data_IF_201439632209
#
_entry.id   IF_201439632209
#
_cell.length_a   1.000
_cell.length_b   1.000
_cell.length_c   1.000
_cell.angle_alpha   90.00
_cell.angle_beta   90.00
_cell.angle_gamma   90.00
#
_symmetry.space_group_name_H-M   'P 1'
#
loop_
_entity.id
_entity.type
_entity.pdbx_description
1 polymer ?
#
# COMPACT_ATOMS: atom_id res chain seq x y z
N UNK A 1 -20.57 -16.24 17.69
CA UNK A 1 -20.39 -14.50 18.02
C UNK A 1 -18.56 -14.95 17.32
N UNK A 2 -17.91 -13.52 16.87
CA UNK A 2 -16.81 -13.76 16.58
C UNK A 2 -15.87 -13.40 17.70
N UNK A 3 -14.24 -13.75 17.58
CA UNK A 3 -13.57 -13.37 18.75
C UNK A 3 -13.05 -12.33 19.57
N UNK A 4 -13.87 -11.14 18.48
CA UNK A 4 -13.23 -9.96 19.28
C UNK A 4 -14.73 -9.46 19.74
N UNK A 5 -15.67 -10.18 20.38
CA UNK A 5 -16.89 -9.58 21.03
C UNK A 5 -16.78 -9.92 22.80
N UNK A 6 -15.46 -10.87 23.04
CA UNK A 6 -15.14 -11.23 24.15
C UNK A 6 -13.82 -10.49 24.63
N UNK A 7 -14.41 -8.66 25.17
CA UNK A 7 -13.05 -8.36 26.13
C UNK A 7 -14.18 -7.30 27.30
N UNK A 8 -13.93 -7.86 28.14
CA UNK A 8 -14.55 -7.66 29.36
C UNK A 8 -13.91 -6.33 29.65
N UNK A 9 -14.27 -5.30 29.43
CA UNK A 9 -14.07 -4.01 30.16
C UNK A 9 -14.67 -2.99 28.99
N UNK A 10 -15.89 -1.60 29.42
CA UNK A 10 -16.68 -1.16 28.87
C UNK A 10 -15.82 -0.03 28.09
N UNK A 11 -15.52 -0.66 26.46
CA UNK A 11 -15.11 0.38 25.32
C UNK A 11 -15.02 -0.47 24.14
N UNK A 12 -15.94 0.27 23.90
CA UNK A 12 -16.69 -0.02 22.17
C UNK A 12 -15.28 -0.21 21.50
N UNK A 13 -15.37 -1.10 21.04
CA UNK A 13 -14.40 -1.50 20.03
C UNK A 13 -15.31 -1.67 18.72
N UNK A 14 -14.74 -0.30 18.24
CA UNK A 14 -14.86 -0.38 16.40
C UNK A 14 -13.95 -1.54 15.95
N UNK A 15 -14.55 -2.22 15.19
CA UNK A 15 -13.70 -3.20 14.58
C UNK A 15 -13.44 -2.86 13.06
N UNK A 16 -12.35 -4.00 11.92
CA UNK A 16 -10.98 -3.37 11.66
C UNK A 16 -11.82 -2.39 10.76
N UNK A 17 -11.26 -1.52 10.40
CA UNK A 17 -11.69 -0.62 8.71
C UNK A 17 -10.69 -1.12 7.73
N UNK A 18 -11.12 -1.37 7.30
CA UNK A 18 -10.01 -2.01 5.57
C UNK A 18 -10.47 -1.61 4.37
N UNK A 19 -9.51 -1.49 4.02
CA UNK A 19 -8.90 -1.10 2.67
C UNK A 19 -7.90 -1.52 1.72
N UNK A 20 -8.17 -2.00 0.44
CA UNK A 20 -6.73 -2.09 -0.49
C UNK A 20 -5.44 -1.40 -0.10
N UNK A 21 -4.79 -1.28 -0.17
CA UNK A 21 -3.39 -0.43 -0.21
C UNK A 21 -3.40 -0.47 -1.39
N UNK A 22 -3.19 0.72 -2.11
CA UNK A 22 -2.24 1.31 -3.74
C UNK A 22 -2.03 0.37 -4.72
N UNK A 23 -2.81 -0.63 -4.84
CA UNK A 23 -2.97 -1.40 -6.00
C UNK A 23 -4.41 -1.62 -6.44
N UNK A 24 -5.16 -1.25 -7.51
CA UNK A 24 -6.37 -1.43 -7.90
C UNK A 24 -6.86 -3.05 -7.64
N UNK A 25 -5.97 -4.17 -8.47
CA UNK A 25 -6.58 -5.67 -8.20
C UNK A 25 -5.17 -5.72 -6.67
N UNK A 26 -5.91 -7.45 -6.37
CA UNK A 26 -5.43 -7.64 -4.94
C UNK A 26 -4.68 -8.72 -5.48
N UNK A 27 -3.94 -9.53 -4.89
CA UNK A 27 -3.44 -10.93 -4.17
C UNK A 27 -4.89 -11.68 -3.60
N UNK A 28 -5.33 -12.77 -4.23
CA UNK A 28 -6.24 -13.27 -3.39
C UNK A 28 -6.60 -13.49 -1.54
N UNK A 29 -4.56 -13.59 -0.94
CA UNK A 29 -4.45 -13.30 0.24
C UNK A 29 -4.98 -11.69 1.16
N UNK A 30 -5.11 -11.18 0.24
CA UNK A 30 -5.66 -9.54 0.74
C UNK A 30 -6.59 -9.36 0.58
N UNK A 31 -7.66 -10.52 -0.12
CA UNK A 31 -9.27 -10.01 -0.33
C UNK A 31 -10.10 -10.03 0.75
N UNK A 32 -9.67 -9.72 2.21
CA UNK A 32 -9.96 -9.73 3.13
C UNK A 32 -11.88 -9.28 3.04
N UNK A 33 -12.17 -8.23 3.06
CA UNK A 33 -12.72 -7.34 1.94
C UNK A 33 -14.03 -8.25 1.68
N UNK A 34 -13.41 -9.23 0.21
CA UNK A 34 -14.58 -10.20 0.39
C UNK A 34 -14.76 -11.26 0.90
N UNK A 35 -13.58 -11.83 1.02
CA UNK A 35 -13.66 -12.78 2.31
C UNK A 35 -14.99 -12.66 3.35
N UNK A 36 -14.46 -11.52 4.21
CA UNK A 36 -16.19 -11.06 4.68
C UNK A 36 -17.36 -10.61 5.09
N UNK A 37 -17.45 -10.02 3.66
CA UNK A 37 -18.75 -9.62 2.97
C UNK A 37 -19.58 -10.37 1.65
N UNK A 38 -18.93 -10.84 1.37
CA UNK A 38 -19.14 -11.51 -0.67
C UNK A 38 -18.75 -10.07 -1.40
N UNK A 39 -18.39 -9.18 -0.68
CA UNK A 39 -18.53 -7.75 -2.11
C UNK A 39 -16.91 -8.07 -2.65
N UNK A 40 -16.98 -8.17 -3.92
CA UNK A 40 -15.59 -8.46 -4.98
C UNK A 40 -15.25 -7.11 -5.35
N UNK A 41 -15.52 -5.59 -5.62
CA UNK A 41 -15.67 -4.55 -6.88
C UNK A 41 -14.37 -4.21 -5.68
N UNK A 42 -13.39 -3.69 -6.97
CA UNK A 42 -12.31 -2.66 -6.44
C UNK A 42 -11.78 -1.83 -5.52
N UNK A 43 -13.10 -1.58 -5.32
CA UNK A 43 -13.06 -0.25 -4.29
C UNK A 43 -13.92 -0.52 -3.20
N UNK A 44 -13.86 0.02 -2.04
CA UNK A 44 -14.72 -0.18 -0.86
C UNK A 44 -14.35 -0.16 1.03
N UNK A 45 -14.73 0.72 1.40
CA UNK A 45 -13.90 0.09 2.90
C UNK A 45 -15.28 -0.44 4.10
N UNK A 46 -14.94 -2.04 4.65
CA UNK A 46 -15.84 -2.35 5.53
C UNK A 46 -15.29 -1.43 6.93
N UNK A 47 -16.40 -1.08 7.81
CA UNK A 47 -16.94 -0.57 8.68
C UNK A 47 -17.34 -1.91 9.79
N UNK A 48 -16.93 -2.66 10.76
CA UNK A 48 -18.03 -3.74 11.54
C UNK A 48 -18.05 -2.70 12.87
N UNK A 49 -19.30 -3.48 13.55
CA UNK A 49 -19.32 -2.85 14.83
C UNK A 49 -19.90 -3.96 15.73
N UNK A 50 -20.11 -4.13 17.03
CA UNK A 50 -21.05 -4.82 17.79
C UNK A 50 -23.06 -4.85 17.18
N UNK A 51 -22.82 -3.68 16.33
CA UNK A 51 -24.42 -3.96 16.01
C UNK A 51 -24.75 -3.90 14.28
N UNK A 52 -23.51 -3.63 13.87
CA UNK A 52 -23.84 -3.30 12.86
C UNK A 52 -22.55 -3.36 11.25
N UNK A 53 -22.67 -4.07 10.47
CA UNK A 53 -21.86 -4.09 9.36
C UNK A 53 -22.04 -3.02 7.98
N UNK A 54 -21.05 -2.67 7.39
CA UNK A 54 -21.26 -1.11 6.88
C UNK A 54 -20.44 -1.25 5.61
N UNK A 55 -20.84 -0.92 4.63
CA UNK A 55 -19.77 -1.04 3.26
C UNK A 55 -19.86 0.53 2.65
N UNK A 56 -19.00 1.40 2.79
CA UNK A 56 -18.37 1.99 1.78
C UNK A 56 -18.08 1.78 0.63
N UNK A 57 -18.70 2.63 -0.52
CA UNK A 57 -18.37 2.51 -2.30
C UNK A 57 -18.29 3.57 -2.93
N UNK A 58 -18.12 3.46 -3.97
CA UNK A 58 -18.32 4.49 -5.10
C UNK A 58 -19.52 4.02 -5.91
N UNK A 59 -19.86 4.75 -6.96
CA UNK A 59 -20.98 4.84 -7.86
C UNK A 59 -20.99 4.08 -8.79
N UNK A 60 -19.66 3.25 -9.15
CA UNK A 60 -19.51 2.16 -9.59
C UNK A 60 -19.58 0.93 -9.21
N UNK A 61 -20.03 0.74 -7.88
CA UNK A 61 -20.00 -0.24 -7.35
C UNK A 61 -21.51 -0.61 -6.50
N UNK A 62 -22.14 0.49 -6.40
CA UNK A 62 -23.68 0.34 -5.72
C UNK A 62 -24.42 -0.83 -6.12
N UNK A 63 -24.83 -1.00 -7.45
CA UNK A 63 -25.67 -1.77 -7.82
C UNK A 63 -24.70 -3.43 -7.44
N UNK A 64 -23.82 -3.64 -8.06
CA UNK A 64 -22.95 -4.80 -7.46
C UNK A 64 -22.75 -5.24 -5.79
N UNK A 65 -22.44 -4.36 -5.17
CA UNK A 65 -22.56 -4.09 -3.48
C UNK A 65 -23.93 -4.85 -2.95
N UNK A 66 -25.08 -4.30 -3.43
CA UNK A 66 -25.84 -4.71 -3.11
C UNK A 66 -26.30 -6.02 -3.48
N UNK A 67 -25.95 -6.52 -4.27
CA UNK A 67 -25.99 -8.08 -4.91
C UNK A 67 -25.67 -8.75 -4.40
N UNK A 68 -23.86 -8.92 -4.14
CA UNK A 68 -23.17 -9.41 -3.73
C UNK A 68 -22.75 -9.61 -2.12
N UNK A 69 -23.39 -8.13 -1.30
CA UNK A 69 -23.31 -8.56 0.14
C UNK A 69 -24.23 -9.24 0.90
N UNK A 70 -23.43 -10.00 2.13
CA UNK A 70 -24.65 -10.88 2.76
C UNK A 70 -25.40 -10.33 3.54
N UNK A 71 -26.28 -11.41 4.25
CA UNK A 71 -27.01 -10.64 4.87
C UNK A 71 -26.66 -9.73 6.15
N UNK A 72 -27.60 -8.60 6.44
CA UNK A 72 -26.65 -8.05 7.37
C UNK A 72 -25.44 -6.95 7.15
N UNK A 73 -25.07 -6.79 5.97
CA UNK A 73 -24.38 -5.80 5.66
C UNK A 73 -25.58 -4.51 4.76
N UNK A 74 -24.99 -3.58 5.35
CA UNK A 74 -25.97 -1.64 5.41
C UNK A 74 -24.44 -1.49 4.11
N UNK A 75 -25.38 -0.75 2.59
CA UNK A 75 -24.43 -0.33 2.16
C UNK A 75 -24.37 1.30 2.46
N UNK A 76 -23.45 1.73 1.85
CA UNK A 76 -23.15 3.21 2.19
C UNK A 76 -22.68 3.99 0.97
N UNK A 77 -23.19 4.61 0.33
CA UNK A 77 -23.21 5.17 -1.12
C UNK A 77 -22.13 6.57 -1.11
N UNK A 78 -21.22 6.17 -1.47
CA UNK A 78 -20.15 6.77 -1.07
C UNK A 78 -20.33 8.23 -2.09
N UNK A 79 -19.92 9.72 -1.87
CA UNK A 79 -20.23 10.83 -2.50
C UNK A 79 -21.80 10.92 -3.35
N UNK A 80 -22.57 10.91 -2.23
CA UNK A 80 -24.41 11.24 -1.81
C UNK A 80 -24.01 12.13 -0.75
N UNK A 81 -24.93 13.58 -1.21
CA UNK A 81 -24.96 14.40 0.46
C UNK A 81 -25.14 13.63 1.50
N UNK A 82 -26.03 12.81 1.01
CA UNK A 82 -26.77 11.79 2.41
C UNK A 82 -25.68 10.87 3.51
N UNK A 83 -24.56 10.30 2.77
CA UNK A 83 -23.96 9.64 3.01
C UNK A 83 -23.23 9.82 4.23
N UNK A 84 -22.67 9.81 5.26
CA UNK A 84 -21.39 10.88 6.15
C UNK A 84 -20.34 9.89 5.68
N UNK A 85 -19.26 10.64 5.85
CA UNK A 85 -17.78 10.06 5.66
C UNK A 85 -17.61 9.20 6.62
N UNK A 86 -16.59 8.04 6.83
CA UNK A 86 -16.40 6.97 7.37
C UNK A 86 -16.19 8.09 8.88
N UNK A 87 -15.15 8.59 9.33
CA UNK A 87 -14.76 9.60 10.55
C UNK A 87 -16.17 10.51 10.86
N UNK A 88 -16.61 10.77 10.65
CA UNK A 88 -18.36 11.24 10.80
C UNK A 88 -18.88 10.58 11.01
N UNK A 89 -19.30 9.27 10.42
CA UNK A 89 -20.22 8.04 10.76
C UNK A 89 -19.85 7.20 12.43
N UNK A 90 -18.48 7.50 12.48
CA UNK A 90 -17.81 6.91 13.97
C UNK A 90 -18.01 8.22 14.48
N UNK A 91 -17.78 9.19 14.37
CA UNK A 91 -18.14 10.31 15.63
C UNK A 91 -19.70 10.48 16.21
N UNK A 92 -20.84 10.21 15.17
CA UNK A 92 -21.88 10.06 15.45
C UNK A 92 -22.50 9.27 16.08
N UNK A 93 -21.62 7.53 16.32
CA UNK A 93 -22.09 6.80 16.39
C UNK A 93 -21.39 5.90 17.54
N UNK A 94 -20.45 6.81 17.88
CA UNK A 94 -19.55 6.41 19.08
C UNK A 94 -19.52 7.03 20.45
N UNK A 95 -19.57 6.92 21.45
CA UNK A 95 -19.20 7.33 22.39
C UNK A 95 -18.06 8.30 22.96
N UNK A 96 -17.61 9.31 23.58
CA UNK A 96 -16.44 9.31 23.79
C UNK A 96 -15.53 8.74 24.66
N UNK A 97 -14.26 8.24 24.50
CA UNK A 97 -13.31 7.46 25.03
C UNK A 97 -13.36 5.72 23.97
N UNK A 98 -14.53 5.78 22.94
CA UNK A 98 -14.42 4.35 22.23
C UNK A 98 -13.06 4.26 21.63
N UNK A 99 -12.66 3.37 21.35
CA UNK A 99 -12.18 2.93 20.47
C UNK A 99 -12.17 2.37 18.87
N UNK A 100 -11.42 2.28 17.89
CA UNK A 100 -11.37 2.08 16.50
C UNK A 100 -10.33 1.22 16.39
N UNK A 101 -10.51 0.02 16.31
CA UNK A 101 -9.01 -0.67 15.80
C UNK A 101 -8.90 -1.00 14.02
N UNK A 102 -7.57 -0.46 13.66
CA UNK A 102 -7.18 -0.60 12.08
C UNK A 102 -6.46 -1.04 11.86
N UNK A 103 -5.87 -1.92 11.29
CA UNK A 103 -4.79 -2.53 10.33
C UNK A 103 -3.89 -1.44 9.70
N UNK A 104 -2.84 -0.94 10.63
CA UNK A 104 -2.13 0.08 9.66
C UNK A 104 -1.40 -0.07 8.46
N UNK A 105 -1.79 -1.06 8.32
CA UNK A 105 -0.96 -1.48 7.09
C UNK A 105 -1.71 -1.59 5.36
N UNK A 106 -3.30 -1.54 6.15
CA UNK A 106 -4.32 -1.37 4.63
C UNK A 106 -4.63 0.21 4.49
N UNK A 107 -4.74 1.18 5.74
CA UNK A 107 -4.89 2.19 5.14
C UNK A 107 -3.80 3.01 4.86
N UNK A 108 -3.76 4.07 3.71
CA UNK A 108 -3.13 4.70 3.54
C UNK A 108 -2.36 5.64 4.68
N UNK A 109 -1.62 6.47 4.43
CA UNK A 109 -1.32 7.48 6.02
C UNK A 109 -2.42 8.99 5.62
N UNK A 110 -2.50 9.07 4.42
CA UNK A 110 -3.35 10.21 4.50
C UNK A 110 -4.97 9.85 4.68
N UNK A 111 -5.74 8.70 4.32
CA UNK A 111 -6.58 8.28 4.62
C UNK A 111 -6.93 8.08 6.20
N UNK A 112 -5.59 7.53 6.97
CA UNK A 112 -5.63 7.43 8.29
C UNK A 112 -5.91 9.10 8.97
N UNK A 113 -5.26 10.19 8.16
CA UNK A 113 -5.12 11.46 8.90
C UNK A 113 -7.06 12.15 8.49
N UNK A 114 -7.34 12.02 7.24
CA UNK A 114 -8.86 12.07 7.02
C UNK A 114 -9.30 11.72 8.23
N UNK A 115 -9.85 10.32 8.15
CA UNK A 115 -10.71 9.83 8.98
C UNK A 115 -10.34 10.06 10.73
N UNK A 116 -9.61 10.55 11.15
CA UNK A 116 -8.79 10.75 12.32
C UNK A 116 -9.05 12.50 12.54
N UNK A 117 -9.20 13.22 11.39
CA UNK A 117 -9.44 14.61 11.04
C UNK A 117 -11.29 14.90 11.54
N UNK A 118 -11.66 14.02 11.04
CA UNK A 118 -13.18 14.30 11.09
C UNK A 118 -13.45 13.77 12.20
N UNK A 119 -12.90 12.89 13.20
CA UNK A 119 -12.94 12.57 14.45
C UNK A 119 -12.53 13.30 15.69
N UNK A 120 -11.67 14.84 14.84
CA UNK A 120 -11.27 15.24 15.97
C UNK A 120 -12.79 16.14 17.07
N UNK A 121 -12.78 16.17 17.97
CA UNK A 121 -12.98 16.43 19.43
C UNK A 121 -14.57 15.62 19.47
N UNK A 122 -14.73 14.58 19.05
CA UNK A 122 -15.86 13.52 19.31
C UNK A 122 -15.22 12.66 20.67
N UNK A 123 -13.62 12.46 20.67
CA UNK A 123 -13.24 11.71 21.82
C UNK A 123 -13.62 10.36 21.64
N UNK A 124 -13.22 9.91 20.08
CA UNK A 124 -13.28 8.46 19.77
C UNK A 124 -11.70 8.19 19.31
N UNK A 125 -11.32 7.41 19.68
CA UNK A 125 -9.97 7.08 19.17
C UNK A 125 -9.70 6.14 18.01
N UNK A 126 -9.06 6.33 17.06
CA UNK A 126 -8.14 5.65 15.94
C UNK A 126 -7.23 5.02 16.37
N UNK A 127 -6.93 3.44 16.50
CA UNK A 127 -6.03 2.82 17.26
C UNK A 127 -5.52 1.54 15.85
N UNK A 128 -3.81 1.88 15.69
CA UNK A 128 -3.02 0.73 14.74
C UNK A 128 -3.07 -0.35 15.50
N UNK A 129 -4.08 -1.60 15.58
CA UNK A 129 -3.77 -3.20 15.53
C UNK A 129 -2.87 -4.03 14.44
N UNK A 130 -1.85 -4.51 15.01
CA UNK A 130 -0.66 -4.79 14.05
C UNK A 130 -1.06 -6.16 13.71
N UNK A 131 -1.86 -6.93 14.02
CA UNK A 131 -2.98 -8.29 13.92
C UNK A 131 -4.06 -7.83 12.98
N UNK A 132 -4.18 -8.12 11.75
CA UNK A 132 -5.20 -8.12 11.05
C UNK A 132 -6.66 -9.04 11.47
N UNK A 133 -7.62 -8.94 12.19
CA UNK A 133 -8.75 -9.42 12.84
C UNK A 133 -9.12 -10.57 11.46
N UNK A 134 -8.94 -9.91 10.50
CA UNK A 134 -9.89 -10.98 9.88
C UNK A 134 -9.01 -12.73 9.41
N UNK A 135 -7.65 -12.40 9.44
CA UNK A 135 -6.50 -13.20 9.45
C UNK A 135 -6.84 -13.79 10.25
N UNK A 136 -7.72 -14.04 11.62
CA UNK A 136 -7.74 -14.88 12.70
C UNK A 136 -9.04 -15.70 12.60
N UNK A 137 -9.83 -15.30 11.65
CA UNK A 137 -10.97 -16.44 11.25
C UNK A 137 -11.18 -16.88 9.77
N UNK A 138 -10.27 -16.11 8.89
CA UNK A 138 -9.98 -17.07 7.73
C UNK A 138 -8.98 -18.28 7.40
N UNK A 139 -9.59 -19.06 8.14
CA UNK A 139 -8.94 -20.55 8.09
C UNK A 139 -8.21 -21.24 6.38
N UNK A 140 -8.78 -21.04 5.47
CA UNK A 140 -8.71 -21.44 4.65
C UNK A 140 -7.64 -19.85 3.62
N UNK A 141 -7.53 -19.16 4.23
CA UNK A 141 -6.92 -18.01 3.65
C UNK A 141 -5.83 -18.40 2.76
N UNK A 142 -5.76 -17.93 1.58
CA UNK A 142 -5.13 -17.99 0.32
C UNK A 142 -3.25 -18.09 1.02
N UNK A 143 -2.75 -18.37 0.37
CA UNK A 143 -0.86 -18.50 0.50
C UNK A 143 -0.25 -17.03 -0.34
N UNK A 144 0.44 -16.49 0.31
CA UNK A 144 1.02 -15.40 -0.46
C UNK A 144 1.25 -15.56 -1.49
N UNK A 145 1.22 -14.70 -3.07
CA UNK A 145 2.02 -15.32 -3.98
C UNK A 145 3.30 -15.06 -3.65
N UNK A 146 4.29 -16.01 -4.68
CA UNK A 146 5.33 -16.63 -4.68
C UNK A 146 5.95 -16.43 -6.28
N UNK A 147 5.46 -16.00 -6.84
CA UNK A 147 5.84 -15.86 -8.38
C UNK A 147 7.00 -15.55 -8.40
N UNK A 148 7.95 -15.76 -9.79
CA UNK A 148 9.15 -15.50 -9.72
C UNK A 148 9.62 -14.23 -10.48
N UNK A 149 10.07 -13.41 -10.07
CA UNK A 149 10.67 -12.08 -10.32
C UNK A 149 11.78 -11.66 -11.92
N UNK A 150 11.25 -11.12 -12.65
CA UNK A 150 12.14 -11.25 -13.87
C UNK A 150 12.22 -9.80 -14.45
N UNK A 151 13.82 -10.04 -14.78
CA UNK A 151 14.54 -8.55 -15.27
C UNK A 151 14.28 -8.03 -16.98
N UNK A 152 13.93 -6.87 -16.93
CA UNK A 152 13.54 -6.41 -18.00
C UNK A 152 14.17 -5.52 -18.78
N UNK A 153 14.98 -6.25 -19.77
CA UNK A 153 15.84 -5.27 -20.49
C UNK A 153 15.55 -4.29 -21.42
N UNK A 154 17.00 -3.61 -21.23
CA UNK A 154 17.41 -2.18 -21.50
C UNK A 154 16.48 -1.50 -22.93
N UNK A 155 16.94 -2.92 -24.14
CA UNK A 155 15.81 -2.75 -25.10
C UNK A 155 14.72 -2.25 -25.13
N UNK A 156 13.64 -2.82 -23.79
CA UNK A 156 12.37 -2.13 -23.68
C UNK A 156 11.80 -0.87 -22.59
N UNK A 157 13.25 -0.95 -21.80
CA UNK A 157 13.26 0.31 -20.82
C UNK A 157 13.77 1.39 -21.13
N UNK A 158 14.51 1.56 -21.96
CA UNK A 158 15.47 2.77 -22.49
C UNK A 158 16.65 3.55 -21.73
N UNK A 159 16.18 3.01 -19.93
CA UNK A 159 17.14 3.34 -19.23
C UNK A 159 17.45 2.20 -18.30
N UNK A 160 18.78 2.44 -17.69
CA UNK A 160 19.26 1.08 -16.75
C UNK A 160 18.80 1.76 -15.25
N UNK A 161 18.62 0.37 -14.63
CA UNK A 161 17.96 0.98 -13.16
C UNK A 161 19.14 1.88 -12.63
N UNK A 162 20.79 1.82 -12.88
CA UNK A 162 21.77 2.83 -12.30
C UNK A 162 21.38 3.79 -12.79
N UNK A 163 21.40 4.06 -13.94
CA UNK A 163 21.01 5.66 -14.27
C UNK A 163 19.42 6.20 -13.18
N UNK A 164 18.57 5.39 -13.50
CA UNK A 164 17.02 5.61 -12.83
C UNK A 164 17.27 5.74 -11.29
N UNK A 165 18.50 5.46 -10.73
CA UNK A 165 18.79 5.75 -8.98
C UNK A 165 19.39 6.76 -9.22
N UNK A 166 20.54 7.16 -10.41
CA UNK A 166 21.23 8.42 -9.95
C UNK A 166 20.36 9.47 -10.00
N UNK A 167 19.40 9.52 -11.11
CA UNK A 167 18.27 10.53 -11.37
C UNK A 167 17.63 10.51 -10.48
N UNK A 168 16.70 9.57 -9.20
CA UNK A 168 16.17 9.71 -8.01
C UNK A 168 17.18 10.42 -6.99
N UNK A 169 18.54 9.55 -7.01
CA UNK A 169 19.72 10.40 -5.42
C UNK A 169 19.45 11.89 -5.89
N UNK A 170 19.89 12.51 -7.23
CA UNK A 170 19.48 13.82 -7.35
C UNK A 170 18.76 14.37 -7.28
N UNK A 171 17.39 13.89 -7.41
CA UNK A 171 16.02 14.58 -6.91
C UNK A 171 15.69 14.49 -5.35
N UNK A 172 16.80 13.80 -4.65
CA UNK A 172 16.52 13.49 -3.36
C UNK A 172 17.30 14.50 -2.83
N UNK A 173 18.83 14.75 -3.13
CA UNK A 173 19.61 15.90 -3.08
C UNK A 173 19.00 17.10 -3.41
N UNK A 174 18.41 17.46 -4.18
CA UNK A 174 17.57 19.03 -4.23
C UNK A 174 16.37 19.18 -2.98
N UNK A 175 16.13 18.16 -2.66
CA UNK A 175 14.85 17.74 -1.34
C UNK A 175 15.78 17.89 -0.08
N UNK A 176 16.89 17.57 0.18
CA UNK A 176 17.58 17.68 1.58
C UNK A 176 17.37 16.24 1.92
N UNK A 177 16.76 15.13 0.96
CA UNK A 177 16.20 13.73 1.80
C UNK A 177 17.51 13.14 1.81
N UNK A 178 17.94 11.98 2.24
CA UNK A 178 18.87 11.40 2.66
C UNK A 178 18.77 9.86 2.48
N UNK A 179 17.05 9.31 2.84
CA UNK A 179 16.44 8.34 2.05
C UNK A 179 14.96 8.66 1.66
N UNK A 180 15.09 8.05 0.44
CA UNK A 180 13.58 7.73 0.30
C UNK A 180 12.92 6.18 -0.17
N UNK A 181 11.65 6.30 0.89
CA UNK A 181 11.18 4.77 1.05
C UNK A 181 9.79 4.85 0.15
N UNK A 182 10.04 3.93 -0.83
CA UNK A 182 9.08 3.26 -2.26
C UNK A 182 8.26 1.96 -1.79
N UNK A 183 7.10 2.49 -1.72
CA UNK A 183 6.08 1.53 -1.18
C UNK A 183 5.14 1.01 -2.39
N UNK A 184 5.08 1.83 -3.46
CA UNK A 184 4.43 1.40 -4.70
C UNK A 184 4.90 0.70 -5.68
N UNK A 185 4.63 -0.72 -5.88
CA UNK A 185 5.01 -1.67 -6.70
C UNK A 185 5.35 -1.51 -8.15
N UNK A 186 4.69 -0.52 -8.82
CA UNK A 186 4.71 -0.34 -10.35
C UNK A 186 6.21 0.84 -10.30
N UNK A 187 6.55 1.21 -8.96
CA UNK A 187 7.76 2.55 -9.21
C UNK A 187 8.69 1.28 -8.52
N UNK A 188 8.96 0.26 -8.10
CA UNK A 188 9.65 -0.47 -7.59
C UNK A 188 9.86 -1.10 -9.18
N UNK A 189 9.39 -1.97 -9.38
CA UNK A 189 9.21 -2.52 -10.71
C UNK A 189 10.08 -1.61 -11.76
N UNK A 190 9.36 -0.31 -11.80
CA UNK A 190 9.97 0.41 -12.64
C UNK A 190 11.29 0.94 -12.57
N UNK A 191 12.10 1.32 -11.47
CA UNK A 191 13.38 1.96 -10.78
C UNK A 191 14.23 0.31 -11.06
N UNK A 192 13.71 -0.83 -10.56
CA UNK A 192 15.08 -1.69 -11.25
C UNK A 192 14.75 -2.56 -11.99
N UNK A 193 13.99 -1.93 -13.06
CA UNK A 193 13.89 -2.71 -14.26
C UNK A 193 13.59 -4.19 -14.25
N UNK A 194 12.39 -4.95 -12.98
CA UNK A 194 12.21 -5.83 -12.59
C UNK A 194 10.71 -5.70 -13.31
N UNK A 195 9.72 -6.92 -13.00
CA UNK A 195 8.46 -7.44 -13.45
C UNK A 195 8.10 -8.88 -12.76
N UNK A 196 7.27 -8.79 -12.17
CA UNK A 196 6.72 -9.93 -11.48
C UNK A 196 5.19 -9.91 -12.26
N UNK A 197 4.45 -11.20 -11.36
CA UNK A 197 3.24 -11.67 -11.36
C UNK A 197 2.63 -11.98 -10.42
N UNK A 198 2.49 -11.04 -9.00
CA UNK A 198 1.91 -11.15 -7.79
C UNK A 198 0.80 -10.74 -7.83
N UNK A 199 -0.08 -10.07 -8.63
CA UNK A 199 -1.31 -9.62 -8.89
C UNK A 199 -1.27 -9.53 -10.09
N UNK A 200 -2.82 -10.26 -10.28
CA UNK A 200 -3.06 -10.11 -11.53
C UNK A 200 -3.39 -8.71 -12.52
N UNK A 201 -3.31 -8.88 -14.02
CA UNK A 201 -3.03 -7.68 -14.58
C UNK A 201 -1.75 -6.90 -14.47
N UNK A 202 -1.10 -6.81 -13.11
CA UNK A 202 -0.40 -5.79 -12.89
C UNK A 202 1.18 -6.07 -12.75
N UNK A 203 1.88 -5.68 -13.77
CA UNK A 203 3.11 -7.40 -13.93
C UNK A 203 4.55 -6.92 -12.77
N UNK A 204 3.69 -6.82 -11.32
CA UNK A 204 4.26 -6.32 -9.93
C UNK A 204 4.54 -7.67 -9.10
N UNK A 205 5.84 -7.15 -8.10
CA UNK A 205 5.84 -8.22 -7.10
C UNK A 205 5.84 -7.56 -5.79
N UNK A 206 5.46 -8.43 -4.94
CA UNK A 206 5.15 -7.88 -3.50
C UNK A 206 6.88 -6.95 -2.89
N UNK A 207 6.82 -6.36 -2.66
CA UNK A 207 8.32 -5.28 -2.37
C UNK A 207 8.39 -4.01 -1.55
N UNK A 208 9.75 -3.44 -0.64
CA UNK A 208 9.81 -2.71 -0.86
C UNK A 208 11.25 -1.99 -0.98
N UNK A 209 11.30 -0.84 -1.49
CA UNK A 209 12.92 -0.17 -1.89
C UNK A 209 13.13 0.83 -0.90
N UNK A 210 14.33 0.90 -0.23
CA UNK A 210 15.37 2.32 0.39
C UNK A 210 15.59 2.63 -0.65
N UNK A 211 16.02 3.25 -1.09
CA UNK A 211 17.23 4.53 -1.68
C UNK A 211 17.68 5.66 -0.55
N UNK A 212 19.11 5.11 -0.65
CA UNK A 212 20.29 6.31 0.02
C UNK A 212 21.15 6.71 -1.17
N UNK A 213 22.05 7.91 -0.64
CA UNK A 213 22.39 8.40 -1.58
C UNK A 213 23.67 7.52 -2.24
N UNK A 214 23.79 6.38 -1.65
CA UNK A 214 24.96 5.60 -1.92
C UNK A 214 24.64 3.93 -1.74
N UNK A 215 23.46 3.69 -1.26
CA UNK A 215 23.02 2.17 -1.21
C UNK A 215 21.68 2.29 -1.63
N UNK A 216 21.43 0.99 -2.28
CA UNK A 216 19.95 0.52 -2.55
C UNK A 216 19.81 -0.47 -1.94
N UNK A 217 18.62 -0.86 -1.53
CA UNK A 217 18.10 -1.87 -0.26
C UNK A 217 16.52 -1.95 -1.13
N UNK A 218 16.55 -3.65 -0.92
CA UNK A 218 15.57 -4.10 -1.86
C UNK A 218 14.51 -5.13 -0.64
N UNK A 219 13.45 -5.13 -0.11
CA UNK A 219 12.96 -5.96 0.98
C UNK A 219 11.90 -6.81 0.00
N UNK A 220 12.32 -8.19 -0.41
CA UNK A 220 11.28 -9.24 -0.88
C UNK A 220 11.44 -10.57 -0.57
N UNK A 221 10.68 -11.26 -1.11
CA UNK A 221 10.86 -12.56 -0.73
C UNK A 221 11.98 -13.07 -1.33
N UNK A 222 13.17 -13.71 -0.51
CA UNK A 222 14.51 -13.83 -1.43
C UNK A 222 13.82 -15.35 -2.18
N UNK A 223 13.20 -16.01 -1.95
CA UNK A 223 12.55 -17.23 -2.81
C UNK A 223 12.12 -16.73 -4.71
N UNK A 224 12.37 -15.82 -4.68
CA UNK A 224 11.82 -14.93 -5.97
C UNK A 224 12.92 -14.21 -6.58
N UNK A 225 13.81 -14.38 -6.07
CA UNK A 225 15.16 -13.50 -6.66
C UNK A 225 16.22 -14.72 -7.13
N UNK A 226 15.76 -14.86 -8.40
CA UNK A 226 16.59 -15.67 -9.11
C UNK A 226 18.21 -15.14 -9.73
N UNK A 227 18.71 -16.35 -10.17
CA UNK A 227 20.39 -15.65 -10.57
C UNK A 227 20.11 -14.81 -12.02
N UNK A 228 19.09 -15.01 -13.01
CA UNK A 228 18.54 -13.77 -13.48
C UNK A 228 18.64 -12.19 -13.22
N UNK A 229 17.96 -12.16 -12.15
CA UNK A 229 18.08 -11.20 -11.27
C UNK A 229 19.05 -10.58 -10.32
N UNK A 230 19.87 -11.45 -9.86
CA UNK A 230 21.31 -11.34 -8.98
C UNK A 230 22.24 -10.65 -10.47
N UNK A 231 22.33 -11.19 -11.74
CA UNK A 231 23.21 -11.15 -12.68
C UNK A 231 22.53 -9.91 -13.36
N UNK A 232 21.22 -9.49 -13.45
CA UNK A 232 20.75 -8.42 -13.85
C UNK A 232 21.46 -6.89 -13.64
N UNK A 233 21.69 -6.93 -11.97
CA UNK A 233 22.16 -5.86 -11.07
C UNK A 233 23.55 -6.04 -11.60
N UNK A 234 24.06 -6.86 -11.52
CA UNK A 234 25.98 -6.89 -11.78
C UNK A 234 25.89 -6.72 -13.54
N UNK A 235 25.02 -6.95 -14.07
CA UNK A 235 25.52 -5.82 -15.61
C UNK A 235 25.11 -4.84 -15.50
N UNK A 236 24.38 -3.88 -14.76
CA UNK A 236 23.89 -2.71 -14.81
C UNK A 236 24.52 -2.22 -13.68
N UNK A 237 25.82 -2.65 -13.36
CA UNK A 237 26.65 -1.84 -12.33
C UNK A 237 25.87 -1.15 -11.07
N UNK A 238 25.23 -2.39 -10.42
CA UNK A 238 23.66 -1.50 -9.63
C UNK A 238 24.53 -1.99 -8.18
N UNK A 239 24.68 -2.54 -7.33
CA UNK A 239 24.38 -3.04 -5.96
C UNK A 239 23.42 -2.52 -5.27
N UNK A 240 22.65 -4.03 -5.12
CA UNK A 240 21.44 -3.87 -4.34
C UNK A 240 21.82 -4.55 -3.34
N UNK A 241 21.21 -4.42 -1.96
CA UNK A 241 21.20 -5.08 -0.78
C UNK A 241 20.04 -5.86 -0.50
N UNK A 242 20.28 -7.28 -0.96
CA UNK A 242 18.52 -8.20 -0.92
C UNK A 242 17.90 -8.28 0.60
N UNK A 243 16.97 -8.27 1.38
CA UNK A 243 16.52 -8.39 2.74
C UNK A 243 15.44 -9.40 2.42
N UNK A 244 14.80 -9.78 3.65
CA UNK A 244 13.23 -10.54 3.53
C UNK A 244 12.68 -9.67 3.56
N UNK A 245 11.31 -9.59 3.25
CA UNK A 245 10.37 -8.74 2.95
C UNK A 245 9.46 -8.25 4.55
N UNK A 246 9.82 -8.97 5.42
CA UNK A 246 9.27 -8.61 6.63
C UNK A 246 10.13 -8.17 7.33
N UNK A 247 11.22 -7.74 7.11
CA UNK A 247 12.93 -6.96 7.51
C UNK A 247 12.00 -5.72 7.57
N UNK A 248 11.43 -5.07 6.96
CA UNK A 248 11.31 -3.68 6.62
C UNK A 248 11.50 -2.61 7.48
N UNK A 249 10.02 -3.31 8.59
CA UNK A 249 10.00 -2.52 9.85
C UNK A 249 10.81 -1.93 11.12
N UNK A 250 11.74 -3.39 10.89
CA UNK A 250 13.08 -3.52 12.39
C UNK A 250 13.95 -2.48 11.32
N UNK A 251 13.85 -2.91 9.98
CA UNK A 251 15.17 -1.87 9.52
C UNK A 251 14.92 -0.51 9.34
N UNK A 252 13.62 -0.05 9.38
CA UNK A 252 13.32 1.55 9.19
C UNK A 252 13.24 1.89 11.03
N UNK A 253 12.67 1.08 11.86
CA UNK A 253 13.01 1.34 13.15
C UNK A 253 14.34 1.45 13.73
N UNK A 254 15.75 1.18 13.21
CA UNK A 254 16.93 1.15 13.17
C UNK A 254 17.55 2.10 12.61
N UNK A 255 17.07 2.51 11.32
CA UNK A 255 17.82 3.75 10.61
C UNK A 255 17.09 5.29 11.00
N UNK A 256 15.87 5.30 11.50
CA UNK A 256 15.34 6.39 11.58
C UNK A 256 15.94 7.23 12.54
N UNK A 257 16.55 6.86 13.41
CA UNK A 257 17.17 7.28 14.44
C UNK A 257 18.70 8.27 14.26
N UNK A 258 19.27 7.14 13.06
CA UNK A 258 20.40 8.01 12.87
C UNK A 258 20.59 9.16 11.66
N UNK A 259 18.82 9.04 11.13
CA UNK A 259 18.72 9.75 9.84
C UNK A 259 19.37 11.54 10.10
N UNK A 260 20.09 12.28 9.92
CA UNK A 260 20.80 13.51 9.39
C UNK A 260 19.64 14.67 8.71
N UNK A 261 19.21 13.82 7.49
CA UNK A 261 18.30 14.84 6.29
C UNK A 261 16.89 14.06 6.78
N UNK A 262 16.35 14.40 5.86
CA UNK A 262 14.57 14.30 5.40
C UNK A 262 14.15 12.76 5.37
N UNK A 263 13.69 12.48 4.78
CA UNK A 263 12.85 10.90 4.53
C UNK A 263 11.63 11.34 4.46
N UNK A 264 12.00 10.91 2.71
CA UNK A 264 10.61 10.97 1.82
C UNK A 264 10.29 9.37 1.46
N UNK A 265 8.57 9.52 2.28
CA UNK A 265 7.72 8.00 2.16
C UNK A 265 6.46 8.83 1.08
N UNK A 266 5.62 8.61 0.55
CA UNK A 266 4.42 8.52 -0.35
C UNK A 266 3.41 8.68 0.83
N UNK A 267 2.53 9.66 0.70
CA UNK A 267 1.21 9.99 1.51
C UNK A 267 -0.08 8.58 1.66
N UNK A 268 0.51 8.05 0.22
CA UNK A 268 -0.50 6.80 -0.41
C UNK A 268 0.07 5.44 0.34
N UNK A 269 1.21 5.64 0.54
CA UNK A 269 1.72 4.53 1.15
C UNK A 269 1.34 4.27 2.63
N UNK A 270 1.31 3.21 3.37
CA UNK A 270 0.41 2.46 4.29
C UNK A 270 1.14 3.34 6.10
N UNK A 271 -0.31 3.91 6.68
CA UNK A 271 -0.03 4.21 7.95
C UNK A 271 0.95 3.69 9.05
N UNK A 272 1.27 2.39 9.00
CA UNK A 272 2.02 1.84 9.64
C UNK A 272 3.65 2.04 9.48
N UNK A 273 3.79 2.16 7.83
CA UNK A 273 5.58 2.66 7.35
C UNK A 273 6.16 4.48 7.62
N UNK A 274 4.83 4.63 7.50
CA UNK A 274 4.52 6.48 7.29
C UNK A 274 4.44 6.86 8.76
N UNK A 275 3.76 6.54 9.55
CA UNK A 275 3.83 6.89 11.31
C UNK A 275 5.45 6.44 12.20
N UNK A 276 5.84 5.52 11.45
CA UNK A 276 7.44 5.36 12.04
C UNK A 276 8.60 6.37 11.79
N UNK A 277 8.07 7.42 10.58
CA UNK A 277 9.20 8.52 10.24
C UNK A 277 8.54 9.83 10.91
N UNK A 278 9.27 10.35 12.05
CA UNK A 278 8.86 11.71 12.51
C UNK A 278 7.83 12.71 11.57
N UNK A 279 7.32 13.56 11.81
CA UNK A 279 6.62 14.82 10.79
C UNK A 279 7.82 15.93 10.54
N UNK A 280 8.71 16.19 11.00
CA UNK A 280 9.25 17.01 10.93
C UNK A 280 10.41 16.84 10.39
N UNK A 281 10.76 15.38 10.05
CA UNK A 281 12.14 14.98 9.21
C UNK A 281 11.49 14.08 8.24
N UNK A 282 9.76 14.05 7.73
CA UNK A 282 9.18 13.11 6.52
C UNK A 282 8.60 14.15 5.27
N UNK A 283 8.98 13.71 4.30
CA UNK A 283 8.71 14.31 3.17
C UNK A 283 7.61 13.70 2.35
N UNK A 284 6.32 13.92 2.37
CA UNK A 284 4.89 13.29 1.77
C UNK A 284 4.47 14.22 0.69
N UNK A 285 5.59 14.29 -0.27
CA UNK A 285 5.24 14.67 -1.43
C UNK A 285 4.99 13.49 -2.44
N UNK A 286 4.68 13.61 -3.62
CA UNK A 286 4.50 12.60 -5.01
C UNK A 286 6.41 11.80 -5.08
N UNK A 287 6.45 10.91 -4.95
CA UNK A 287 8.02 10.64 -5.40
C UNK A 287 8.42 11.09 -6.53
N UNK A 288 9.84 11.00 -6.49
CA UNK A 288 10.79 11.46 -8.05
C UNK A 288 10.46 10.43 -8.83
N UNK A 289 10.00 9.28 -8.57
CA UNK A 289 10.47 7.77 -9.61
C UNK A 289 8.74 8.41 -10.06
N UNK A 290 7.84 8.46 -9.36
CA UNK A 290 6.24 8.27 -9.98
C UNK A 290 6.48 9.48 -11.11
N UNK A 291 6.91 10.84 -10.81
CA UNK A 291 6.91 11.65 -11.99
C UNK A 291 7.92 11.46 -13.32
N UNK A 292 8.97 10.75 -12.93
CA UNK A 292 10.03 10.34 -13.66
C UNK A 292 9.31 8.80 -14.75
N UNK A 293 8.50 8.16 -14.08
CA UNK A 293 7.78 7.43 -15.19
C UNK A 293 6.50 7.32 -15.75
N UNK A 294 6.24 8.69 -15.21
CA UNK A 294 5.20 9.56 -16.28
C UNK A 294 5.45 10.05 -17.38
N UNK A 295 6.65 10.52 -17.63
CA UNK A 295 7.50 11.07 -19.02
C UNK A 295 8.36 9.89 -19.70
N UNK A 296 7.10 9.26 -20.76
CA UNK A 296 7.95 8.36 -21.31
C UNK A 296 9.16 8.11 -21.79
N UNK A 297 9.86 7.54 -22.16
CA UNK A 297 11.16 7.72 -23.11
C UNK A 297 10.87 6.85 -24.37
N UNK A 298 12.19 7.60 -25.43
CA UNK A 298 11.77 7.25 -26.80
C UNK A 298 11.53 5.69 -27.18
N UNK A 299 12.15 5.02 -26.26
CA UNK A 299 12.20 3.68 -26.66
C UNK A 299 10.47 3.08 -25.95
N UNK A 300 10.49 3.46 -24.84
CA UNK A 300 9.11 2.88 -23.95
C UNK A 300 7.54 3.26 -24.56
N UNK A 301 8.06 4.50 -25.76
CA UNK A 301 6.93 5.11 -26.49
C UNK A 301 7.09 4.62 -27.83
N UNK A 302 7.63 3.64 -28.19
CA UNK A 302 7.68 3.10 -29.72
C UNK A 302 7.66 1.47 -29.24
N UNK A 303 7.60 1.03 -27.78
CA UNK A 303 7.22 -0.13 -27.20
C UNK A 303 5.77 0.25 -27.05
N UNK A 304 5.44 1.04 -26.61
CA UNK A 304 3.38 1.45 -26.73
C UNK A 304 3.40 1.17 -28.12
N UNK A 305 3.62 2.00 -29.41
CA UNK A 305 3.32 1.69 -30.38
C UNK A 305 3.51 1.08 -31.72
N UNK A 306 4.54 0.03 -31.36
CA UNK A 306 4.79 -1.36 -31.78
C UNK A 306 3.43 -2.60 -31.07
N UNK A 307 3.09 -2.15 -29.80
CA UNK A 307 1.99 -2.76 -29.39
C UNK A 307 0.45 -2.73 -29.88
N UNK A 308 -0.04 -1.36 -29.98
CA UNK A 308 -0.90 -1.13 -30.63
C UNK A 308 -1.03 -1.31 -32.29
N UNK A 309 -0.04 -2.00 -32.88
CA UNK A 309 0.11 -2.27 -34.05
C UNK A 309 0.67 -0.90 -35.17
N UNK A 310 0.72 0.10 -34.33
CA UNK A 310 1.06 1.48 -35.25
C UNK A 310 2.39 1.62 -35.37
N UNK A 311 2.14 1.16 -36.81
CA UNK A 311 4.30 1.20 -37.64
C UNK A 311 4.19 2.23 -37.53
N UNK A 312 5.07 3.45 -37.39
CA UNK A 312 5.68 4.16 -37.48
C UNK A 312 6.85 4.32 -38.61
#
# INVERSE_FOLDING_TARGET
MPPWSDCSSRSSVATPLMKPLGSEYLAECDMRRAFISGFTGSAGTAIITESAALMWTDGRYYLQATEEMGEGWTLMKEGLPVTPSQGKYLSDNFSEGSRVGVDPNVLSYEEWKIIQNDMKGSGVNLIPIATNLVDLIWEDKPASPSSTVLPLAIKYTGKSCKHKVEEVRSKMAEKGSTLLLVTALDEIAWLLNLRGSDIDYNPVFFSYVLVTQTQVHLFIDESKVTLAVRNHFNEEDLPVNIHAYNKIHSFITEQIPEQTGKVWISSDGSYSLNSMVPEKIRISEITPIALMKAIKNTVETQGELQFIGLRT
#
